data_IF_743276919380
#
_entry.id   IF_743276919380
#
_cell.length_a   1.000
_cell.length_b   1.000
_cell.length_c   1.000
_cell.angle_alpha   90.00
_cell.angle_beta   90.00
_cell.angle_gamma   90.00
#
_symmetry.space_group_name_H-M   'P 1'
#
loop_
_entity.id
_entity.type
_entity.pdbx_description
1 polymer ?
#
# COMPACT_ATOMS: atom_id res chain seq x y z
N UNK A 1 13.99 6.25 5.40
CA UNK A 1 14.13 7.65 5.46
C UNK A 1 13.65 8.33 3.87
N UNK A 2 12.92 9.13 3.59
CA UNK A 2 12.40 9.56 2.04
C UNK A 2 13.97 10.98 2.19
N UNK A 3 14.94 11.26 0.97
CA UNK A 3 15.74 12.00 0.77
C UNK A 3 15.49 12.81 -0.37
N UNK A 4 15.41 13.46 0.01
CA UNK A 4 15.05 14.83 -0.68
C UNK A 4 16.36 14.91 -2.66
N UNK A 5 15.68 15.22 -3.63
CA UNK A 5 16.15 15.19 -4.95
C UNK A 5 17.73 15.91 -4.87
N UNK A 6 17.58 17.23 -4.51
CA UNK A 6 18.96 17.93 -4.29
C UNK A 6 19.85 17.32 -3.17
N UNK A 7 19.43 16.52 -2.15
CA UNK A 7 20.45 15.97 -1.26
C UNK A 7 20.86 15.12 -1.99
N UNK A 8 19.98 14.15 -2.47
CA UNK A 8 20.71 12.57 -3.24
C UNK A 8 21.73 12.89 -4.43
N UNK A 9 21.41 13.95 -5.20
CA UNK A 9 22.50 14.89 -6.00
C UNK A 9 23.69 15.15 -5.15
N UNK A 10 23.76 16.01 -4.66
CA UNK A 10 24.80 16.47 -3.47
C UNK A 10 25.55 15.35 -3.28
N UNK A 11 24.68 14.06 -2.70
CA UNK A 11 25.40 13.10 -1.99
C UNK A 11 26.58 11.82 -2.94
N UNK A 12 25.58 12.11 -4.06
CA UNK A 12 26.50 11.29 -5.35
C UNK A 12 27.63 12.24 -5.93
N UNK A 13 27.18 13.39 -6.03
CA UNK A 13 28.85 14.56 -6.18
C UNK A 13 30.12 14.24 -5.24
N UNK A 14 29.34 14.14 -4.73
CA UNK A 14 30.49 14.56 -2.75
C UNK A 14 31.01 12.54 -3.29
N UNK A 15 30.52 11.35 -2.76
CA UNK A 15 31.11 9.99 -3.54
C UNK A 15 32.07 10.44 -4.58
N UNK A 16 31.85 11.09 -5.87
CA UNK A 16 32.61 10.86 -6.86
C UNK A 16 33.81 11.62 -7.03
N UNK A 17 33.63 12.76 -6.22
CA UNK A 17 34.77 13.25 -5.80
C UNK A 17 35.60 12.97 -4.69
N UNK A 18 35.31 12.03 -3.49
CA UNK A 18 35.63 11.15 -2.61
C UNK A 18 36.85 9.97 -3.32
N UNK A 19 36.08 9.51 -4.33
CA UNK A 19 36.68 8.07 -4.82
C UNK A 19 36.87 8.74 -6.13
N UNK A 20 38.52 8.58 -6.65
CA UNK A 20 39.33 8.67 -7.53
C UNK A 20 38.89 7.49 -8.55
N UNK A 21 38.92 6.34 -7.88
CA UNK A 21 38.57 5.22 -9.15
C UNK A 21 37.71 4.95 -9.84
N UNK A 22 38.60 4.99 -11.34
CA UNK A 22 37.87 5.19 -12.74
C UNK A 22 36.86 3.50 -12.55
N UNK A 23 36.94 2.64 -12.05
CA UNK A 23 36.07 1.44 -12.17
C UNK A 23 34.63 1.76 -11.69
N UNK A 24 34.49 3.39 -10.58
CA UNK A 24 32.79 2.97 -10.16
C UNK A 24 32.30 4.24 -11.47
N UNK A 25 32.99 4.04 -12.53
CA UNK A 25 32.08 5.37 -13.80
C UNK A 25 31.51 4.74 -14.32
N UNK A 26 31.43 3.52 -14.28
CA UNK A 26 31.13 2.53 -15.58
C UNK A 26 29.31 2.87 -15.90
N UNK A 27 28.76 2.48 -14.67
CA UNK A 27 27.40 3.14 -14.16
C UNK A 27 27.10 4.41 -13.69
N UNK A 28 27.90 5.50 -13.56
CA UNK A 28 27.70 6.56 -13.18
C UNK A 28 26.39 7.58 -13.22
N UNK A 29 27.43 7.25 -14.98
CA UNK A 29 26.09 8.41 -15.56
C UNK A 29 24.67 7.94 -15.16
N UNK A 30 24.43 6.19 -15.26
CA UNK A 30 23.24 6.27 -15.07
C UNK A 30 22.48 6.01 -13.80
N UNK A 31 23.30 5.75 -12.53
CA UNK A 31 22.93 6.42 -11.14
C UNK A 31 22.99 7.57 -11.48
N UNK A 32 23.24 8.89 -11.56
CA UNK A 32 23.09 10.32 -11.70
C UNK A 32 22.06 10.52 -12.57
N UNK A 33 21.33 9.72 -13.67
CA UNK A 33 19.87 10.05 -14.17
C UNK A 33 19.15 9.66 -13.35
N UNK A 34 19.45 8.45 -12.73
CA UNK A 34 18.49 7.87 -11.99
C UNK A 34 18.15 8.57 -10.58
N UNK A 35 18.88 9.72 -10.21
CA UNK A 35 18.89 9.69 -8.97
C UNK A 35 18.82 11.71 -9.05
N UNK A 36 18.78 11.96 -10.40
CA UNK A 36 18.41 13.46 -10.73
C UNK A 36 17.36 13.84 -10.09
N UNK A 37 17.39 15.00 -9.63
CA UNK A 37 16.24 15.57 -9.00
C UNK A 37 14.83 16.27 -10.27
N UNK A 38 13.79 15.67 -9.53
CA UNK A 38 12.51 16.33 -10.32
C UNK A 38 11.23 17.37 -9.88
N UNK A 39 12.05 17.84 -9.35
CA UNK A 39 11.40 19.20 -8.33
C UNK A 39 10.64 18.53 -7.65
N UNK A 40 10.15 17.52 -7.40
CA UNK A 40 9.70 17.08 -6.00
C UNK A 40 10.38 17.24 -4.58
N UNK A 41 9.36 17.81 -4.16
CA UNK A 41 9.79 17.80 -2.79
C UNK A 41 8.88 17.05 -1.50
N UNK A 42 9.35 16.74 -0.47
CA UNK A 42 8.21 16.07 0.78
C UNK A 42 7.62 16.99 0.85
N UNK A 43 7.41 18.38 1.01
CA UNK A 43 6.46 19.20 0.63
C UNK A 43 5.20 19.12 0.03
N UNK A 44 5.61 18.86 -0.95
CA UNK A 44 4.91 18.88 -2.14
C UNK A 44 4.20 17.18 -1.85
N UNK A 45 2.49 17.40 -2.06
CA UNK A 45 1.95 16.01 -2.18
C UNK A 45 1.61 15.41 -0.52
N UNK A 46 1.16 16.69 -0.06
CA UNK A 46 0.49 16.80 1.44
C UNK A 46 -0.86 17.12 0.25
N UNK A 47 -1.56 17.59 -0.24
CA UNK A 47 -2.43 17.74 -0.91
C UNK A 47 -2.54 17.18 -2.56
N UNK A 48 -3.63 16.82 -2.76
CA UNK A 48 -4.33 16.66 -4.12
C UNK A 48 -3.81 17.62 -5.26
N UNK A 49 -3.05 17.34 -5.84
CA UNK A 49 -2.80 18.28 -7.22
C UNK A 49 -1.14 19.15 -7.07
N UNK A 50 -0.73 18.94 -5.63
CA UNK A 50 0.53 19.37 -6.01
C UNK A 50 2.14 18.88 -6.39
N UNK A 51 1.74 17.67 -7.13
CA UNK A 51 2.68 17.38 -7.72
C UNK A 51 3.18 18.07 -8.87
N UNK A 52 4.44 18.16 -9.01
CA UNK A 52 5.25 18.70 -10.52
C UNK A 52 4.75 18.40 -11.57
N UNK A 53 4.39 19.13 -12.62
CA UNK A 53 4.45 18.39 -14.04
C UNK A 53 5.08 17.64 -14.93
N UNK A 54 4.46 16.32 -14.89
CA UNK A 54 4.72 15.56 -15.61
C UNK A 54 5.81 14.08 -14.21
N UNK A 55 5.54 14.43 -13.10
CA UNK A 55 5.96 13.74 -11.83
C UNK A 55 4.41 13.10 -11.58
N UNK A 56 4.54 11.23 -11.30
CA UNK A 56 6.19 10.64 -11.74
C UNK A 56 6.61 10.38 -13.10
N UNK A 57 5.86 10.65 -14.06
CA UNK A 57 6.39 9.88 -15.52
C UNK A 57 7.80 9.91 -15.90
N UNK A 58 7.49 11.53 -16.11
CA UNK A 58 9.19 12.18 -16.62
C UNK A 58 10.27 11.18 -15.62
N UNK A 59 10.11 10.85 -14.36
CA UNK A 59 11.16 10.33 -13.32
C UNK A 59 11.19 8.34 -14.17
N UNK A 60 9.76 7.89 -14.09
CA UNK A 60 10.05 6.46 -14.96
C UNK A 60 10.05 6.31 -16.30
N UNK A 61 10.14 7.69 -16.45
CA UNK A 61 10.57 7.70 -18.89
C UNK A 61 12.50 7.47 -18.83
N UNK A 62 13.06 7.78 -17.45
CA UNK A 62 14.60 7.63 -17.43
C UNK A 62 14.92 6.16 -17.55
N UNK A 63 13.84 5.52 -17.24
CA UNK A 63 14.48 3.57 -17.83
C UNK A 63 13.40 3.67 -18.36
N UNK A 64 13.81 3.68 -20.00
CA UNK A 64 12.67 3.26 -20.99
C UNK A 64 12.37 1.69 -20.97
N UNK A 65 10.98 1.21 -20.99
CA UNK A 65 10.83 -0.19 -20.87
C UNK A 65 9.67 -0.44 -21.87
N UNK A 66 10.08 -1.60 -22.59
CA UNK A 66 9.13 -1.99 -24.06
C UNK A 66 7.70 -1.84 -23.61
N UNK A 67 7.02 -0.99 -24.05
CA UNK A 67 5.52 -1.17 -24.30
C UNK A 67 4.53 -1.86 -24.30
N UNK A 68 4.89 -3.46 -24.85
CA UNK A 68 4.54 -4.92 -24.78
C UNK A 68 5.30 -5.06 -23.73
N UNK A 69 5.91 -4.91 -23.13
CA UNK A 69 6.05 -5.79 -21.77
C UNK A 69 5.34 -5.21 -20.87
N UNK A 70 5.18 -4.06 -20.79
CA UNK A 70 4.56 -3.14 -19.67
C UNK A 70 2.98 -3.42 -19.59
N UNK A 71 2.44 -3.25 -21.15
CA UNK A 71 1.10 -4.42 -21.09
C UNK A 71 0.56 -5.47 -20.55
N UNK A 72 1.89 -6.09 -20.86
CA UNK A 72 1.46 -8.19 -20.54
C UNK A 72 2.03 -7.82 -19.38
N UNK A 73 2.34 -7.33 -18.13
CA UNK A 73 3.03 -7.16 -17.36
C UNK A 73 1.45 -6.65 -16.58
N UNK A 74 0.98 -5.38 -16.67
CA UNK A 74 -0.43 -4.76 -16.60
C UNK A 74 -1.37 -5.80 -16.43
N UNK A 75 -1.97 -6.78 -17.61
CA UNK A 75 -2.53 -7.94 -17.94
C UNK A 75 -2.26 -8.48 -17.03
N UNK A 76 -1.33 -9.26 -16.21
CA UNK A 76 -1.12 -10.71 -15.86
C UNK A 76 -1.49 -9.44 -14.08
N UNK A 77 -0.95 -8.69 -13.85
CA UNK A 77 -1.48 -8.33 -12.27
C UNK A 77 -2.96 -8.11 -12.21
N UNK A 78 -3.31 -7.49 -13.69
CA UNK A 78 -5.07 -7.11 -13.47
C UNK A 78 -5.59 -8.86 -13.75
N UNK A 79 -5.47 -9.81 -13.91
CA UNK A 79 -5.98 -10.65 -14.13
C UNK A 79 -5.98 -11.86 -13.36
N UNK A 80 -4.72 -12.08 -13.24
CA UNK A 80 -4.02 -13.20 -12.22
C UNK A 80 -4.22 -12.78 -10.60
N UNK A 81 -3.91 -14.36 -9.91
CA UNK A 81 -3.24 -13.61 -8.69
C UNK A 81 -2.22 -14.63 -8.24
N UNK A 82 -1.26 -13.23 -8.54
CA UNK A 82 0.35 -13.94 -8.79
C UNK A 82 0.97 -14.28 -7.80
N UNK A 83 0.42 -13.85 -6.87
CA UNK A 83 1.39 -14.77 -5.52
C UNK A 83 0.11 -15.85 -4.85
N UNK A 84 -0.50 -16.09 -5.62
CA UNK A 84 -1.85 -17.35 -5.11
C UNK A 84 -1.77 -16.99 -3.70
N UNK A 85 -2.66 -15.85 -3.36
CA UNK A 85 -2.48 -15.41 -2.00
C UNK A 85 -4.07 -15.30 -1.49
N UNK A 86 -4.55 -15.22 -2.59
CA UNK A 86 -6.74 -15.93 -2.49
C UNK A 86 -6.75 -17.09 -1.47
N UNK A 87 -5.54 -18.32 -1.61
CA UNK A 87 -5.75 -19.57 -0.93
C UNK A 87 -5.23 -19.21 0.62
N UNK A 88 -4.55 -18.38 0.64
CA UNK A 88 -4.35 -17.79 2.52
C UNK A 88 -5.53 -17.08 3.03
N UNK A 89 -6.09 -16.30 1.77
CA UNK A 89 -7.49 -15.33 2.69
C UNK A 89 -8.77 -15.65 1.73
N UNK A 90 -9.23 -16.86 2.13
CA UNK A 90 -10.70 -17.81 1.86
C UNK A 90 -11.83 -16.54 1.67
N UNK A 91 -11.79 -15.74 3.08
CA UNK A 91 -12.85 -14.69 2.93
C UNK A 91 -12.61 -13.44 1.82
N UNK A 92 -14.40 -13.61 0.87
CA UNK A 92 -14.37 -12.58 0.13
C UNK A 92 -14.16 -10.87 0.84
N UNK A 93 -14.07 -10.87 2.00
CA UNK A 93 -13.93 -9.44 2.84
C UNK A 93 -12.27 -9.37 2.61
N UNK A 94 -11.56 -10.05 2.47
CA UNK A 94 -9.86 -9.88 2.42
C UNK A 94 -9.04 -9.97 1.32
N UNK A 95 -10.26 -9.63 -0.13
CA UNK A 95 -9.72 -9.80 -1.21
C UNK A 95 -8.53 -8.73 -1.22
N UNK A 96 -8.32 -7.50 -0.76
CA UNK A 96 -7.89 -6.26 -0.94
C UNK A 96 -6.50 -6.18 -0.28
N UNK A 97 -6.54 -7.36 0.76
CA UNK A 97 -5.44 -7.59 1.63
C UNK A 97 -4.92 -8.77 1.04
N UNK A 98 -5.37 -9.84 0.25
CA UNK A 98 -4.81 -11.21 -0.60
C UNK A 98 -3.93 -10.18 -1.77
N UNK A 99 -4.62 -9.25 -2.65
CA UNK A 99 -3.70 -8.64 -3.57
C UNK A 99 -3.13 -7.51 -3.23
N UNK A 100 -2.78 -7.30 -2.00
CA UNK A 100 -2.10 -5.99 -1.83
C UNK A 100 -0.49 -5.96 -2.09
N UNK A 101 0.13 -7.13 -2.42
CA UNK A 101 0.94 -6.72 -3.08
C UNK A 101 1.57 -6.97 -4.53
N UNK A 102 0.24 -7.75 -5.44
CA UNK A 102 0.67 -7.22 -6.74
C UNK A 102 -0.17 -5.71 -6.95
N UNK A 103 -1.26 -5.43 -6.27
CA UNK A 103 -1.91 -3.78 -5.96
C UNK A 103 -0.72 -3.30 -5.91
N UNK A 104 0.13 -3.05 -5.29
CA UNK A 104 1.39 -2.12 -5.25
C UNK A 104 2.68 -2.18 -6.57
N UNK A 105 2.35 -3.27 -7.19
CA UNK A 105 2.91 -3.47 -8.03
C UNK A 105 2.49 -2.76 -9.24
N UNK A 106 0.97 -2.86 -9.67
CA UNK A 106 -0.03 -2.54 -10.24
C UNK A 106 0.15 -1.09 -10.15
N UNK A 107 0.34 -0.43 -8.92
CA UNK A 107 0.56 1.03 -8.72
C UNK A 107 1.74 1.30 -9.20
N UNK A 108 2.82 0.87 -9.30
CA UNK A 108 4.06 1.34 -9.44
C UNK A 108 4.11 1.82 -11.33
N UNK A 109 3.52 0.15 -11.68
CA UNK A 109 4.07 0.13 -13.14
C UNK A 109 2.96 0.73 -14.08
N UNK A 110 1.82 1.14 -13.84
CA UNK A 110 0.65 2.26 -14.33
C UNK A 110 1.74 3.71 -14.51
N UNK A 111 2.28 4.03 -13.92
CA UNK A 111 3.31 5.35 -14.20
C UNK A 111 3.97 4.76 -15.76
N UNK A 112 4.26 3.70 -16.27
CA UNK A 112 4.84 3.77 -17.21
C UNK A 112 4.42 3.37 -18.36
N UNK A 113 2.49 3.70 -18.11
CA UNK A 113 1.35 3.47 -18.95
C UNK A 113 0.19 5.11 -19.00
N UNK A 114 0.86 5.54 -19.01
CA UNK A 114 0.55 7.29 -18.85
C UNK A 114 -1.02 7.45 -19.33
N UNK A 115 -1.58 6.82 -20.43
CA UNK A 115 -2.33 6.96 -21.47
C UNK A 115 -3.53 6.19 -20.79
N UNK A 116 -2.87 4.97 -19.89
CA UNK A 116 -4.14 4.21 -19.05
C UNK A 116 -4.26 5.08 -17.84
N UNK A 117 -3.95 5.66 -17.07
CA UNK A 117 -4.23 6.70 -15.77
C UNK A 117 -4.96 8.22 -16.43
N UNK A 118 -4.44 8.51 -17.61
CA UNK A 118 -5.35 9.99 -18.18
C UNK A 118 -6.44 9.58 -18.96
N UNK A 119 -6.64 8.48 -19.73
CA UNK A 119 -8.19 8.55 -20.87
C UNK A 119 -8.84 7.09 -20.97
N UNK A 120 -7.81 5.97 -20.50
CA UNK A 120 -8.34 5.09 -20.10
C UNK A 120 -9.78 4.13 -18.78
N UNK A 121 -11.28 5.14 -19.17
CA UNK A 121 -11.74 5.06 -17.51
C UNK A 121 -12.10 4.04 -17.35
N UNK A 122 -12.68 2.89 -18.17
CA UNK A 122 -13.32 1.38 -18.16
C UNK A 122 -12.06 0.69 -17.46
N UNK A 123 -11.10 0.60 -18.01
CA UNK A 123 -9.94 -0.29 -17.51
C UNK A 123 -8.99 0.69 -16.22
N UNK A 124 -9.31 1.83 -16.00
CA UNK A 124 -8.93 2.11 -14.57
C UNK A 124 -10.20 2.02 -13.46
N UNK A 125 -11.23 2.13 -13.75
CA UNK A 125 -12.29 1.88 -12.63
C UNK A 125 -12.33 0.07 -12.75
N UNK A 126 -12.27 -0.90 -13.57
CA UNK A 126 -11.96 -2.19 -13.12
C UNK A 126 -10.70 -2.42 -11.91
N UNK A 127 -9.19 -1.95 -12.75
CA UNK A 127 -8.17 -1.58 -11.99
C UNK A 127 -8.74 -0.98 -10.46
N UNK A 128 -9.51 -0.28 -10.16
CA UNK A 128 -9.60 0.02 -8.56
C UNK A 128 -10.87 -0.54 -7.55
N UNK A 129 -11.84 -1.20 -8.82
CA UNK A 129 -13.05 -1.77 -8.15
C UNK A 129 -12.39 -3.55 -8.00
N UNK A 130 -11.75 -4.22 -8.52
CA UNK A 130 -10.34 -5.20 -8.37
C UNK A 130 -9.41 -5.13 -7.18
N UNK A 131 -8.82 -3.91 -7.14
CA UNK A 131 -7.34 -3.98 -6.43
C UNK A 131 -7.83 -2.90 -4.92
N UNK A 132 -8.78 -1.56 -5.30
CA UNK A 132 -8.74 -0.89 -3.97
C UNK A 132 -10.06 -0.75 -3.58
N UNK A 133 -10.78 -1.27 -3.89
CA UNK A 133 -12.10 -1.29 -3.64
C UNK A 133 -12.46 -0.07 -1.88
N UNK A 134 -11.69 -0.82 -1.10
CA UNK A 134 -11.56 -0.49 0.45
C UNK A 134 -10.03 -0.17 1.13
N UNK A 135 -9.38 -0.24 -0.17
CA UNK A 135 -7.63 0.22 0.37
C UNK A 135 -7.27 1.56 -0.69
N UNK A 136 -7.48 2.71 -0.21
CA UNK A 136 -7.31 3.57 -0.84
C UNK A 136 -5.77 4.22 -0.67
N UNK A 137 -5.30 3.57 0.76
CA UNK A 137 -3.75 4.03 1.38
C UNK A 137 -3.28 2.67 0.68
N UNK A 138 -2.01 2.58 0.45
CA UNK A 138 -1.53 1.42 0.51
C UNK A 138 0.00 1.51 0.50
N UNK A 139 0.24 0.07 1.04
CA UNK A 139 2.20 0.14 1.11
C UNK A 139 2.53 -0.51 -0.23
N UNK A 140 3.21 0.81 -0.58
CA UNK A 140 4.16 0.04 -2.32
C UNK A 140 5.36 -0.53 -1.87
N UNK A 141 6.33 0.00 -0.82
CA UNK A 141 7.70 -0.65 -0.50
C UNK A 141 8.31 -0.46 0.79
N UNK A 142 8.45 -1.65 1.36
CA UNK A 142 9.32 -1.28 2.53
C UNK A 142 8.65 -0.10 3.99
N UNK A 143 7.32 -0.09 3.73
CA UNK A 143 6.33 0.60 4.70
C UNK A 143 6.31 2.25 3.94
N UNK A 144 6.80 2.14 2.83
CA UNK A 144 6.15 3.66 1.81
C UNK A 144 5.05 3.47 1.64
N UNK A 145 4.07 4.28 2.39
CA UNK A 145 2.77 4.22 2.35
C UNK A 145 2.72 5.87 1.20
N UNK A 146 1.17 5.19 0.21
CA UNK A 146 0.78 6.52 -0.67
C UNK A 146 -0.74 6.58 -0.74
N UNK A 147 -1.01 7.83 -0.45
CA UNK A 147 -2.50 7.78 -0.71
C UNK A 147 -3.03 8.24 -2.21
N UNK A 148 -3.99 7.29 -2.56
CA UNK A 148 -4.19 6.80 -4.04
C UNK A 148 -5.03 8.41 -4.64
N UNK A 149 -5.98 9.05 -4.16
CA UNK A 149 -6.39 9.92 -3.40
C UNK A 149 -5.79 11.17 -4.12
N UNK A 150 -4.66 11.70 -3.46
CA UNK A 150 -3.71 12.64 -3.91
C UNK A 150 -2.49 12.46 -5.28
N UNK A 151 -2.09 11.38 -5.41
CA UNK A 151 -1.55 11.15 -6.32
C UNK A 151 -2.39 10.85 -7.65
N UNK A 152 -3.33 10.22 -7.55
CA UNK A 152 -3.90 9.63 -8.93
C UNK A 152 -4.88 11.72 -9.42
N UNK A 153 -4.75 12.58 -8.33
CA UNK A 153 -5.72 13.62 -8.75
C UNK A 153 -5.19 14.45 -10.12
N UNK A 154 -4.12 14.18 -10.71
CA UNK A 154 -3.90 14.95 -11.80
C UNK A 154 -4.42 13.59 -13.03
N UNK A 155 -4.64 12.20 -12.98
CA UNK A 155 -4.86 11.94 -13.76
C UNK A 155 -6.55 11.83 -13.79
N UNK A 156 -7.24 12.30 -14.84
CA UNK A 156 -8.45 12.27 -14.96
C UNK A 156 -9.50 10.77 -15.10
N UNK A 157 -8.95 10.05 -15.54
CA UNK A 157 -9.38 8.54 -15.67
C UNK A 157 -9.49 7.57 -14.25
N UNK A 158 -7.91 7.94 -13.70
CA UNK A 158 -7.29 7.27 -12.36
C UNK A 158 -8.38 8.01 -11.28
N UNK A 159 -8.34 9.26 -11.29
CA UNK A 159 -9.26 9.79 -10.08
C UNK A 159 -10.56 9.83 -10.21
N UNK A 160 -11.44 9.94 -11.24
CA UNK A 160 -12.47 9.12 -11.09
C UNK A 160 -13.23 8.21 -10.93
N UNK A 161 -11.68 7.18 -11.21
CA UNK A 161 -12.59 5.94 -10.88
C UNK A 161 -12.09 5.55 -9.14
N UNK A 162 -10.93 6.57 -8.82
CA UNK A 162 -11.09 6.38 -6.64
C UNK A 162 -12.05 7.14 -6.20
N UNK A 163 -12.81 8.26 -6.71
CA UNK A 163 -13.74 9.36 -6.27
C UNK A 163 -15.08 7.95 -6.03
N UNK A 164 -15.18 7.26 -7.00
CA UNK A 164 -16.21 6.37 -7.16
C UNK A 164 -16.04 5.48 -5.76
N UNK A 165 -14.96 5.22 -5.11
CA UNK A 165 -14.35 4.14 -4.29
C UNK A 165 -14.84 5.30 -2.53
N UNK A 166 -14.13 6.33 -3.18
CA UNK A 166 -14.37 7.20 -1.93
C UNK A 166 -15.21 8.79 -1.58
N UNK A 167 -16.14 7.37 -1.29
CA UNK A 167 -17.60 8.37 -1.23
C UNK A 167 -17.61 8.12 0.58
N UNK A 168 -18.44 9.62 0.84
CA UNK A 168 -18.18 9.25 2.38
C UNK A 168 -18.98 8.19 3.29
N UNK A 169 -20.22 7.17 2.39
CA UNK A 169 -20.86 6.64 2.74
C UNK A 169 -19.73 4.99 2.61
N UNK A 170 -18.89 4.88 2.02
CA UNK A 170 -18.19 4.01 1.83
C UNK A 170 -16.62 4.00 2.70
N UNK A 171 -16.17 5.53 3.23
CA UNK A 171 -15.80 5.50 4.46
C UNK A 171 -15.89 5.05 5.68
N UNK A 172 -17.19 5.30 5.73
CA UNK A 172 -17.67 5.31 7.02
C UNK A 172 -18.36 3.99 7.25
N UNK A 173 -18.77 3.11 6.46
CA UNK A 173 -18.93 1.72 6.35
C UNK A 173 -17.82 0.73 6.75
N UNK A 174 -16.29 1.29 5.52
CA UNK A 174 -15.09 0.43 5.78
C UNK A 174 -14.45 0.78 7.80
N UNK A 175 -14.92 2.23 7.77
CA UNK A 175 -14.27 2.84 8.97
C UNK A 175 -15.11 1.87 10.44
N UNK A 176 -16.65 1.61 10.28
CA UNK A 176 -17.49 0.78 11.51
C UNK A 176 -16.59 0.03 11.49
N UNK A 177 -16.85 -1.04 9.36
CA UNK A 177 -16.74 -2.45 9.90
C UNK A 177 -15.46 -2.60 10.63
N UNK A 178 -14.31 -2.30 10.28
CA UNK A 178 -12.74 -2.37 11.11
C UNK A 178 -13.07 -2.07 12.28
N UNK A 179 -13.55 -0.93 12.76
CA UNK A 179 -13.52 -0.66 14.55
C UNK A 179 -14.50 -1.59 15.24
N UNK A 180 -15.87 -2.30 14.45
CA UNK A 180 -16.35 -3.20 14.87
C UNK A 180 -15.26 -4.88 15.85
N UNK A 181 -14.58 -4.92 14.09
CA UNK A 181 -13.92 -6.10 14.34
C UNK A 181 -13.01 -6.31 15.14
N UNK A 182 -12.13 -4.90 15.45
CA UNK A 182 -11.15 -4.43 16.58
C UNK A 182 -11.99 -4.79 17.91
N UNK A 183 -12.87 -4.24 18.13
CA UNK A 183 -13.58 -4.60 19.25
C UNK A 183 -13.74 -6.29 19.67
N UNK A 184 -14.09 -6.83 18.37
CA UNK A 184 -14.24 -8.44 19.00
C UNK A 184 -13.12 -9.30 19.03
N UNK A 185 -11.98 -8.90 17.99
CA UNK A 185 -10.79 -9.60 17.92
C UNK A 185 -10.03 -9.01 19.44
N UNK A 186 -9.76 -8.30 19.82
CA UNK A 186 -8.86 -7.78 21.26
C UNK A 186 -9.48 -8.64 22.45
N UNK A 187 -10.68 -8.77 22.40
CA UNK A 187 -11.31 -9.84 23.83
C UNK A 187 -10.82 -11.03 23.11
N UNK A 188 -11.07 -11.60 21.85
CA UNK A 188 -10.86 -12.73 21.74
C UNK A 188 -9.41 -13.16 21.51
N UNK A 189 -8.60 -12.29 21.13
CA UNK A 189 -6.69 -12.52 21.16
C UNK A 189 -6.51 -12.81 22.81
N UNK A 190 -7.27 -11.74 23.70
CA UNK A 190 -6.71 -11.78 24.76
C UNK A 190 -7.05 -13.15 25.83
N UNK A 191 -8.60 -13.63 25.26
CA UNK A 191 -8.78 -14.94 25.56
C UNK A 191 -7.82 -16.58 24.92
N UNK A 192 -7.74 -16.29 23.82
CA UNK A 192 -6.51 -17.02 23.64
C UNK A 192 -5.05 -17.20 23.92
N UNK A 193 -4.44 -15.93 24.37
CA UNK A 193 -3.45 -15.77 24.62
C UNK A 193 -3.59 -15.91 26.45
N UNK A 194 -4.64 -16.46 27.13
CA UNK A 194 -4.03 -16.80 28.51
C UNK A 194 -3.24 -18.15 28.97
N UNK A 195 -2.65 -17.70 29.87
CA UNK A 195 -1.99 -19.01 30.06
C UNK A 195 -2.83 -20.82 30.36
N UNK A 196 -1.95 -21.64 29.25
CA UNK A 196 -2.90 -22.68 29.27
C UNK A 196 -3.49 -23.23 28.07
N UNK A 197 -3.94 -21.65 27.27
CA UNK A 197 -5.04 -21.99 26.63
C UNK A 197 -4.39 -22.95 25.20
N UNK A 198 -3.04 -22.05 24.64
CA UNK A 198 -2.30 -22.53 23.66
C UNK A 198 -1.44 -23.66 24.09
N UNK A 199 -1.93 -24.85 24.62
CA UNK A 199 -1.34 -25.73 24.62
C UNK A 199 -1.01 -26.84 22.82
N UNK A 200 -0.32 -27.54 23.06
CA UNK A 200 0.33 -28.24 21.28
C UNK A 200 -0.89 -29.08 20.36
N UNK A 201 -1.56 -29.58 21.86
CA UNK A 201 -3.08 -30.40 21.46
C UNK A 201 -4.29 -29.41 20.67
N UNK A 202 -4.64 -28.24 21.95
CA UNK A 202 -5.33 -27.30 21.13
C UNK A 202 -5.01 -27.05 20.02
N UNK A 203 -4.07 -26.35 19.67
CA UNK A 203 -3.17 -25.66 18.66
C UNK A 203 -3.57 -26.93 16.90
N UNK A 204 -3.73 -28.20 17.71
CA UNK A 204 -3.55 -29.25 16.58
C UNK A 204 -5.02 -29.17 15.78
N UNK A 205 -5.78 -28.67 17.35
CA UNK A 205 -7.28 -29.35 16.76
C UNK A 205 -7.54 -27.73 16.36
N UNK A 206 -7.48 -27.02 16.60
CA UNK A 206 -7.87 -26.08 16.86
C UNK A 206 -7.66 -24.92 15.30
N UNK A 207 -6.25 -24.72 15.18
CA UNK A 207 -5.45 -24.56 13.59
C UNK A 207 -6.70 -23.58 12.71
N UNK A 208 -6.59 -24.48 11.73
CA UNK A 208 -7.66 -24.26 10.74
C UNK A 208 -9.33 -23.45 11.32
N UNK A 209 -9.90 -24.00 12.13
CA UNK A 209 -11.33 -23.61 12.77
C UNK A 209 -11.22 -22.09 13.25
N UNK A 210 -9.95 -22.18 13.92
CA UNK A 210 -9.95 -20.68 15.13
C UNK A 210 -9.03 -19.66 15.00
N UNK A 211 -7.49 -20.65 14.95
CA UNK A 211 -6.23 -19.29 15.24
C UNK A 211 -6.12 -18.93 13.94
N UNK A 212 -6.18 -19.97 12.69
CA UNK A 212 -5.93 -19.05 11.58
C UNK A 212 -6.88 -18.06 10.98
N UNK A 213 -8.47 -18.38 11.16
CA UNK A 213 -9.18 -17.38 10.84
C UNK A 213 -9.08 -16.25 11.58
N UNK A 214 -8.94 -15.94 13.35
CA UNK A 214 -8.23 -15.23 13.67
C UNK A 214 -7.36 -14.27 13.67
N UNK A 215 -5.91 -15.06 13.16
CA UNK A 215 -4.98 -14.27 12.77
C UNK A 215 -5.19 -13.57 11.41
N UNK A 216 -5.61 -14.54 10.68
CA UNK A 216 -5.90 -13.38 9.48
C UNK A 216 -7.02 -12.16 9.35
N UNK A 217 -7.83 -12.31 10.16
CA UNK A 217 -9.07 -10.97 10.53
C UNK A 217 -7.90 -9.75 11.17
N UNK A 218 -7.55 -10.22 12.35
CA UNK A 218 -6.49 -9.31 12.86
C UNK A 218 -5.40 -8.45 12.07
N UNK A 219 -5.22 -9.33 11.31
CA UNK A 219 -3.59 -8.80 10.25
C UNK A 219 -4.49 -8.20 9.07
N UNK A 220 -5.91 -8.32 8.66
CA UNK A 220 -6.31 -6.95 7.69
C UNK A 220 -6.72 -6.20 8.68
N UNK A 221 -7.27 -6.62 10.01
CA UNK A 221 -7.94 -5.05 10.26
C UNK A 221 -6.85 -4.41 11.16
N UNK A 222 -5.79 -4.84 11.24
CA UNK A 222 -4.74 -4.06 11.93
C UNK A 222 -3.91 -3.11 10.64
N UNK A 223 -4.16 -3.96 9.43
CA UNK A 223 -3.46 -3.09 8.45
C UNK A 223 -4.14 -2.20 7.78
N UNK A 224 -5.42 -2.21 7.81
CA UNK A 224 -6.57 -1.04 7.38
C UNK A 224 -6.20 -0.15 8.15
N UNK A 225 -6.60 -0.30 9.37
CA UNK A 225 -6.67 0.79 10.51
C UNK A 225 -5.23 1.41 10.63
N UNK A 226 -4.63 1.12 10.31
CA UNK A 226 -2.93 1.72 10.73
C UNK A 226 -2.70 3.01 9.64
N UNK A 227 -3.01 1.83 8.30
CA UNK A 227 -2.92 2.68 6.42
C UNK A 227 -3.85 3.98 6.75
N UNK A 228 -4.91 3.59 6.96
CA UNK A 228 -6.09 4.89 6.59
C UNK A 228 -6.46 5.67 7.50
N UNK A 229 -5.71 5.90 8.39
CA UNK A 229 -5.32 6.88 9.43
C UNK A 229 -4.14 8.05 9.17
N UNK A 230 -3.93 7.56 8.11
CA UNK A 230 -2.22 8.52 7.47
C UNK A 230 -3.35 9.27 5.94
N UNK A 231 -4.25 9.14 6.04
CA UNK A 231 -4.73 9.66 5.02
C UNK A 231 -4.34 11.36 4.82
N UNK A 232 -4.28 11.49 3.65
CA UNK A 232 -3.78 13.17 3.08
C UNK A 232 -5.18 13.98 3.60
N UNK A 233 -6.32 13.64 3.02
CA UNK A 233 -7.38 14.12 3.12
C UNK A 233 -7.93 14.17 4.20
N UNK A 234 -7.95 15.51 4.83
CA UNK A 234 -8.68 15.73 5.87
C UNK A 234 -10.31 15.01 6.62
N UNK A 235 -10.74 15.25 5.84
CA UNK A 235 -12.22 14.88 5.89
C UNK A 235 -12.46 13.15 6.06
N UNK A 236 -11.46 12.23 5.58
CA UNK A 236 -11.30 10.81 5.48
C UNK A 236 -10.52 10.57 6.99
N UNK A 237 -9.82 11.28 7.10
CA UNK A 237 -8.71 11.29 8.67
C UNK A 237 -9.54 11.35 9.34
N UNK A 238 -10.29 12.31 9.54
CA UNK A 238 -11.31 12.76 10.98
C UNK A 238 -12.46 12.06 10.78
N UNK A 239 -12.97 11.01 9.69
CA UNK A 239 -13.81 10.51 10.03
C UNK A 239 -13.24 9.25 10.27
N UNK A 240 -12.13 8.30 10.11
CA UNK A 240 -11.22 6.64 10.33
C UNK A 240 -10.44 7.58 11.88
N UNK A 241 -9.92 8.38 11.85
CA UNK A 241 -9.05 8.42 13.22
C UNK A 241 -9.39 8.05 14.53
N UNK A 242 -10.69 8.70 14.64
CA UNK A 242 -11.51 8.73 16.13
C UNK A 242 -11.87 7.87 15.99
N UNK A 243 -12.64 6.70 14.92
CA UNK A 243 -13.44 6.22 15.14
C UNK A 243 -13.06 4.26 16.45
N UNK A 244 -11.82 4.61 16.32
CA UNK A 244 -11.14 3.95 17.26
C UNK A 244 -10.02 4.08 17.89
N UNK A 245 -9.41 3.36 19.11
CA UNK A 245 -8.44 3.92 20.18
C UNK A 245 -7.16 3.65 19.20
N UNK A 246 -6.01 4.77 19.48
CA UNK A 246 -4.37 4.16 19.15
C UNK A 246 -4.03 2.89 20.04
N UNK A 247 -4.43 3.08 21.20
CA UNK A 247 -4.14 2.00 22.29
C UNK A 247 -4.92 0.65 21.70
N UNK A 248 -5.42 0.73 21.31
CA UNK A 248 -6.77 -0.90 21.01
C UNK A 248 -6.31 -0.94 19.66
N UNK A 249 -5.58 -0.48 19.42
CA UNK A 249 -4.84 -0.62 17.99
C UNK A 249 -3.56 -1.56 17.91
N UNK A 250 -2.97 -0.76 18.83
CA UNK A 250 -1.48 -1.23 19.72
C UNK A 250 -1.88 -2.65 20.58
N UNK A 251 -2.96 -3.11 20.77
CA UNK A 251 -3.06 -4.07 21.95
C UNK A 251 -3.32 -5.57 20.30
N UNK A 252 -4.28 -5.31 19.72
CA UNK A 252 -4.52 -5.72 18.14
C UNK A 252 -3.27 -6.08 17.92
N UNK A 253 -1.82 -5.39 17.36
CA UNK A 253 -0.85 -5.64 17.01
C UNK A 253 -0.21 -6.56 17.98
N UNK A 254 0.24 -6.12 19.09
CA UNK A 254 0.82 -7.09 20.53
C UNK A 254 0.21 -8.54 20.35
N UNK A 255 -1.43 -8.37 20.33
CA UNK A 255 -1.83 -9.94 20.74
C UNK A 255 -1.52 -10.79 19.19
N UNK A 256 -1.68 -10.17 18.15
CA UNK A 256 -1.66 -10.66 16.57
C UNK A 256 0.36 -11.49 16.85
N UNK A 257 0.94 -10.52 17.10
CA UNK A 257 2.54 -11.08 17.16
C UNK A 257 2.85 -11.74 18.06
N UNK A 258 2.16 -12.23 19.60
CA UNK A 258 1.98 -12.93 20.57
C UNK A 258 1.56 -14.15 19.73
N UNK A 259 0.56 -14.04 19.18
CA UNK A 259 -0.10 -15.36 18.65
C UNK A 259 0.64 -16.26 17.94
N UNK A 260 1.20 -14.98 16.78
CA UNK A 260 1.96 -16.07 15.97
C UNK A 260 3.25 -16.07 16.06
N UNK A 261 3.90 -16.03 17.42
CA UNK A 261 5.18 -16.09 17.95
C UNK A 261 4.79 -17.74 18.79
N UNK A 262 2.83 -17.78 18.94
CA UNK A 262 2.80 -19.10 19.94
C UNK A 262 2.40 -20.32 19.33
N UNK A 263 2.38 -19.87 17.33
CA UNK A 263 2.24 -21.21 16.50
C UNK A 263 3.13 -21.58 15.44
#
# INVERSE_FOLDING_TARGET
>A
QKIEGVVRERMLISHLRSNTDIKYSANFDEVCRLCRQTGFSMKYGKYPGQHPVGYPEEYFRRIPIPMHVIKIIIGRLRSDDVYAMAASYPAPEHRSTALSTQAAMLYVILFFHDSLLKTENAAMREIVDKHFPDNWIINWYMGFTVDLSTIWSNYKAASKAIDNILTPENVRQQTVFHARKLATLNPELKGLLQEGTLTEDFVLDNVNSKLLPVLRDSNVTLRWLVLHRTSQIKKIRDTVAPATSSEDVLKLMLGTAQLEAAL
#
